data_IF_907728943022
#
_entry.id   IF_907728943022
#
_cell.length_a   1.000
_cell.length_b   1.000
_cell.length_c   1.000
_cell.angle_alpha   90.00
_cell.angle_beta   90.00
_cell.angle_gamma   90.00
#
_symmetry.space_group_name_H-M   'P 1'
#
loop_
_entity.id
_entity.type
_entity.pdbx_description
1 polymer ?
#
# COMPACT_ATOMS: atom_id res chain seq x y z
N UNK A 1 -36.89 18.79 -71.80
CA UNK A 1 -37.67 19.51 -70.96
C UNK A 1 -38.16 18.35 -69.93
N UNK A 2 -37.65 17.02 -70.22
CA UNK A 2 -38.49 16.12 -68.97
C UNK A 2 -36.83 15.62 -68.45
N UNK A 3 -35.58 15.58 -69.08
CA UNK A 3 -34.78 15.25 -68.44
C UNK A 3 -33.93 15.87 -67.71
N UNK A 4 -34.33 17.24 -67.55
CA UNK A 4 -33.58 18.36 -66.62
C UNK A 4 -34.31 17.94 -65.72
N UNK A 5 -35.68 18.05 -65.18
CA UNK A 5 -36.53 17.61 -63.63
C UNK A 5 -36.30 15.82 -63.89
N UNK A 6 -36.25 15.16 -63.89
CA UNK A 6 -35.34 14.14 -63.77
C UNK A 6 -34.14 14.05 -62.62
N UNK A 7 -32.80 14.99 -63.61
CA UNK A 7 -31.78 15.01 -62.61
C UNK A 7 -32.11 15.66 -61.77
N UNK A 8 -32.45 16.88 -61.66
CA UNK A 8 -33.15 17.45 -60.13
C UNK A 8 -33.60 16.84 -59.88
N UNK A 9 -34.64 15.93 -59.42
CA UNK A 9 -35.22 14.94 -58.32
C UNK A 9 -34.39 14.00 -58.07
N UNK A 10 -33.59 13.55 -58.95
CA UNK A 10 -32.56 12.40 -58.25
C UNK A 10 -31.92 13.24 -57.23
N UNK A 11 -30.99 13.97 -57.79
CA UNK A 11 -29.94 15.32 -57.13
C UNK A 11 -30.60 15.85 -55.77
N UNK A 12 -32.09 15.93 -55.89
CA UNK A 12 -32.65 16.43 -54.22
C UNK A 12 -32.93 15.07 -53.23
N UNK A 13 -32.65 13.93 -54.29
CA UNK A 13 -33.48 12.75 -53.30
C UNK A 13 -31.92 12.24 -52.56
N UNK A 14 -30.53 12.15 -53.95
CA UNK A 14 -29.59 12.01 -53.18
C UNK A 14 -29.02 12.72 -52.13
N UNK A 15 -29.12 14.30 -52.18
CA UNK A 15 -28.34 14.96 -51.22
C UNK A 15 -29.06 15.35 -49.84
N UNK A 16 -30.64 15.06 -50.06
CA UNK A 16 -31.42 15.11 -48.72
C UNK A 16 -31.22 14.31 -47.88
N UNK A 17 -31.21 12.86 -48.49
CA UNK A 17 -31.42 11.64 -47.69
C UNK A 17 -29.83 11.24 -47.03
N UNK A 18 -28.67 11.51 -48.32
CA UNK A 18 -27.41 10.93 -47.74
C UNK A 18 -27.16 12.16 -46.06
N UNK A 19 -27.39 12.69 -46.23
CA UNK A 19 -26.77 14.21 -45.43
C UNK A 19 -27.03 13.73 -44.28
N UNK A 20 -28.83 12.93 -43.81
CA UNK A 20 -29.06 12.24 -42.77
C UNK A 20 -28.72 11.30 -42.27
N UNK A 21 -28.30 10.27 -43.21
CA UNK A 21 -27.72 9.13 -42.83
C UNK A 21 -26.58 9.27 -42.03
N UNK A 22 -25.65 10.16 -43.03
CA UNK A 22 -24.12 10.34 -42.24
C UNK A 22 -24.13 10.67 -40.90
N UNK A 23 -25.18 12.46 -40.94
CA UNK A 23 -25.25 12.59 -39.45
C UNK A 23 -25.64 11.41 -38.43
N UNK A 24 -26.72 10.76 -38.76
CA UNK A 24 -27.16 9.80 -37.54
C UNK A 24 -26.19 8.41 -37.41
N UNK A 25 -25.42 8.14 -38.33
CA UNK A 25 -24.15 7.26 -38.19
C UNK A 25 -23.18 7.93 -37.41
N UNK A 26 -22.54 9.28 -37.99
CA UNK A 26 -21.48 10.16 -36.75
C UNK A 26 -22.05 9.85 -35.21
N UNK A 27 -23.22 10.42 -34.99
CA UNK A 27 -24.19 10.53 -33.86
C UNK A 27 -24.22 8.92 -33.16
N UNK A 28 -24.38 7.91 -33.82
CA UNK A 28 -24.61 6.26 -33.47
C UNK A 28 -23.20 5.95 -33.11
N UNK A 29 -21.68 6.57 -33.60
CA UNK A 29 -20.72 6.30 -33.23
C UNK A 29 -20.34 6.74 -31.96
N UNK A 30 -20.73 8.24 -32.02
CA UNK A 30 -20.04 9.08 -31.05
C UNK A 30 -20.84 8.41 -29.52
N UNK A 31 -22.21 8.08 -29.90
CA UNK A 31 -23.29 7.60 -28.41
C UNK A 31 -22.13 6.10 -28.13
N UNK A 32 -22.13 5.42 -28.72
CA UNK A 32 -20.98 4.25 -28.69
C UNK A 32 -19.86 4.47 -28.04
N UNK A 33 -19.30 5.38 -28.29
CA UNK A 33 -17.91 5.79 -28.28
C UNK A 33 -17.81 6.34 -26.41
N UNK A 34 -18.92 7.57 -26.30
CA UNK A 34 -19.35 8.06 -25.22
C UNK A 34 -19.31 6.71 -24.15
N UNK A 35 -20.26 5.63 -24.56
CA UNK A 35 -20.68 5.08 -23.65
C UNK A 35 -19.41 3.98 -23.03
N UNK A 36 -18.60 3.38 -24.18
CA UNK A 36 -17.43 2.77 -23.51
C UNK A 36 -16.64 3.49 -22.92
N UNK A 37 -16.49 4.83 -23.09
CA UNK A 37 -15.26 5.56 -22.16
C UNK A 37 -15.88 5.93 -21.20
N UNK A 38 -17.27 5.97 -20.72
CA UNK A 38 -17.81 6.28 -19.50
C UNK A 38 -17.42 4.58 -18.48
N UNK A 39 -17.82 3.89 -19.33
CA UNK A 39 -17.92 2.22 -18.47
C UNK A 39 -16.35 2.30 -18.32
N UNK A 40 -15.52 2.40 -19.11
CA UNK A 40 -13.71 2.43 -19.00
C UNK A 40 -13.69 3.64 -17.93
N UNK A 41 -13.85 4.32 -17.75
CA UNK A 41 -14.05 5.56 -16.57
C UNK A 41 -14.28 5.04 -15.03
N UNK A 42 -15.37 4.33 -15.20
CA UNK A 42 -16.10 3.88 -13.78
C UNK A 42 -15.15 3.06 -13.54
N UNK A 43 -14.53 1.57 -14.43
CA UNK A 43 -13.43 0.71 -13.70
C UNK A 43 -12.53 1.40 -13.47
N UNK A 44 -11.46 2.10 -14.48
CA UNK A 44 -10.46 3.01 -13.71
C UNK A 44 -10.84 3.21 -12.51
N UNK A 45 -11.69 3.97 -11.84
CA UNK A 45 -11.71 3.98 -10.82
C UNK A 45 -12.01 3.74 -9.76
N UNK A 46 -12.66 2.60 -9.97
CA UNK A 46 -12.90 1.38 -8.94
C UNK A 46 -11.42 0.42 -8.82
N UNK A 47 -10.91 0.52 -9.69
CA UNK A 47 -8.92 -0.02 -9.66
C UNK A 47 -8.30 0.74 -8.93
N UNK A 48 -8.58 2.26 -8.98
CA UNK A 48 -7.58 3.24 -8.34
C UNK A 48 -7.69 3.09 -6.93
N UNK A 49 -9.29 2.91 -6.53
CA UNK A 49 -9.89 3.41 -5.43
C UNK A 49 -9.08 2.26 -4.20
N UNK A 50 -9.53 0.73 -5.24
CA UNK A 50 -8.73 -0.52 -4.44
C UNK A 50 -7.55 -0.16 -4.05
N UNK A 51 -6.65 0.36 -5.23
CA UNK A 51 -4.86 0.40 -5.41
C UNK A 51 -4.43 0.81 -3.58
N UNK A 52 -5.24 2.08 -4.23
CA UNK A 52 -5.26 3.32 -2.97
C UNK A 52 -5.42 2.90 -1.43
N UNK A 53 -6.16 1.39 -1.79
CA UNK A 53 -6.89 1.27 0.12
C UNK A 53 -5.87 0.51 0.20
N UNK A 54 -5.27 -1.12 -1.00
CA UNK A 54 -4.13 -1.75 -0.44
C UNK A 54 -2.95 -1.26 0.18
N UNK A 55 -2.37 0.14 -1.01
CA UNK A 55 -1.02 0.25 -0.75
C UNK A 55 -0.97 1.38 0.93
N UNK A 56 -2.60 1.90 1.42
CA UNK A 56 -2.41 2.27 2.73
C UNK A 56 -2.64 1.19 3.73
N UNK A 57 -2.70 0.06 3.55
CA UNK A 57 -3.31 -1.43 4.33
C UNK A 57 -1.67 -1.74 4.44
N UNK A 58 -0.79 -1.54 3.35
CA UNK A 58 0.80 -1.79 3.28
C UNK A 58 1.35 -1.18 4.31
N UNK A 59 1.35 0.51 4.17
CA UNK A 59 1.86 1.07 4.52
C UNK A 59 1.78 0.89 6.23
N UNK A 60 0.62 0.91 6.41
CA UNK A 60 -0.22 1.00 7.99
C UNK A 60 0.43 -0.13 8.37
N UNK A 61 0.66 -1.65 7.78
CA UNK A 61 1.37 -2.81 8.21
C UNK A 61 3.13 -2.74 8.09
N UNK A 62 3.66 -1.55 7.73
CA UNK A 62 4.83 -1.77 7.65
C UNK A 62 5.06 -1.24 9.05
N UNK A 63 4.18 0.40 9.29
CA UNK A 63 4.44 1.30 10.46
C UNK A 63 4.34 0.40 11.71
N UNK A 64 3.01 -0.30 11.95
CA UNK A 64 3.05 -0.89 12.83
C UNK A 64 4.17 -2.06 13.06
N UNK A 65 4.86 -2.84 12.23
CA UNK A 65 5.81 -3.68 12.48
C UNK A 65 7.37 -3.24 12.70
N UNK A 66 7.16 -2.21 12.04
CA UNK A 66 8.26 -0.82 12.92
C UNK A 66 8.35 -0.75 14.28
N UNK A 67 6.81 -0.05 14.58
CA UNK A 67 6.95 0.22 16.33
C UNK A 67 6.66 -0.73 16.98
N UNK A 68 6.40 -2.37 16.60
CA UNK A 68 6.63 -3.67 17.40
C UNK A 68 8.01 -3.91 17.30
N UNK A 69 8.70 -3.80 16.43
CA UNK A 69 10.53 -3.91 16.42
C UNK A 69 11.17 -3.12 17.21
N UNK A 70 10.83 -1.93 16.88
CA UNK A 70 11.44 -0.79 18.03
C UNK A 70 10.96 -1.67 19.73
N UNK A 71 9.64 -1.60 20.01
CA UNK A 71 9.35 -2.07 21.24
C UNK A 71 9.94 -3.23 21.70
N UNK A 72 10.38 -4.16 20.91
CA UNK A 72 11.01 -5.35 21.51
C UNK A 72 12.77 -5.40 21.51
N UNK A 73 13.41 -4.39 20.55
CA UNK A 73 14.46 -4.40 20.95
C UNK A 73 14.89 -3.35 21.77
N UNK A 74 14.28 -2.51 22.38
CA UNK A 74 14.01 -1.62 23.51
C UNK A 74 13.66 -2.65 25.13
N UNK A 75 12.64 -3.56 24.75
CA UNK A 75 12.93 -4.73 25.82
C UNK A 75 14.49 -5.40 26.11
N UNK A 76 14.93 -5.73 24.65
CA UNK A 76 16.02 -6.36 24.84
C UNK A 76 17.38 -5.44 25.49
N UNK A 77 17.35 -4.27 25.01
CA UNK A 77 18.07 -3.17 25.73
C UNK A 77 18.21 -3.15 27.49
N UNK A 78 16.68 -3.07 27.64
CA UNK A 78 16.28 -2.61 29.06
C UNK A 78 16.88 -4.07 29.74
N UNK A 79 16.99 -5.56 29.31
CA UNK A 79 17.01 -6.61 29.66
C UNK A 79 18.94 -6.55 29.87
N UNK A 80 19.04 -5.92 28.97
CA UNK A 80 21.07 -6.10 28.77
C UNK A 80 21.24 -5.63 29.72
N UNK A 81 20.70 -3.84 29.83
CA UNK A 81 21.08 -3.11 31.21
C UNK A 81 20.97 -3.52 32.76
N UNK A 82 20.32 -4.41 32.69
CA UNK A 82 19.91 -5.16 34.16
C UNK A 82 20.98 -6.28 34.30
N UNK A 83 21.24 -6.69 33.32
CA UNK A 83 22.27 -7.60 33.66
C UNK A 83 23.74 -7.46 33.43
N UNK A 84 24.35 -6.40 32.38
CA UNK A 84 25.32 -5.23 32.62
C UNK A 84 25.49 -5.01 34.38
N UNK A 85 24.35 -4.48 34.99
CA UNK A 85 24.63 -3.88 36.45
C UNK A 85 25.12 -5.41 37.37
N UNK A 86 24.08 -6.92 37.12
CA UNK A 86 24.36 -7.38 37.72
C UNK A 86 26.15 -8.37 37.61
N UNK A 87 26.65 -8.16 36.02
CA UNK A 87 28.38 -8.56 35.71
C UNK A 87 28.99 -7.36 36.47
N UNK A 88 28.52 -6.36 36.64
CA UNK A 88 29.70 -5.03 37.85
C UNK A 88 29.54 -5.04 38.96
N UNK A 89 28.32 -5.92 39.48
CA UNK A 89 28.16 -6.10 41.10
C UNK A 89 28.70 -6.94 41.32
N UNK A 90 28.72 -8.36 40.13
CA UNK A 90 29.59 -9.33 40.80
C UNK A 90 31.05 -9.17 40.81
N UNK A 91 31.96 -8.59 39.71
CA UNK A 91 33.16 -7.82 39.75
C UNK A 91 33.52 -6.93 40.74
N UNK A 92 32.34 -6.15 41.55
CA UNK A 92 33.15 -5.52 42.64
C UNK A 92 32.96 -6.52 43.67
N UNK A 93 32.29 -7.46 43.88
CA UNK A 93 32.17 -8.18 45.29
C UNK A 93 33.45 -9.14 45.10
N UNK A 94 34.09 -9.55 43.85
CA UNK A 94 35.28 -10.13 43.78
C UNK A 94 36.36 -9.25 43.91
N UNK A 95 36.45 -8.13 43.06
CA UNK A 95 37.91 -7.25 43.16
C UNK A 95 37.66 -6.97 44.81
N UNK A 96 36.90 -6.43 45.63
CA UNK A 96 36.68 -6.32 47.17
C UNK A 96 37.02 -7.19 47.94
N UNK A 97 36.89 -8.51 47.28
CA UNK A 97 37.05 -10.18 48.12
C UNK A 97 36.03 -9.94 49.52
N UNK A 98 35.05 -9.32 49.39
CA UNK A 98 33.65 -9.30 50.28
C UNK A 98 33.25 -10.41 50.31
N UNK A 99 33.85 -10.97 51.09
CA UNK A 99 32.96 -12.30 51.72
C UNK A 99 31.78 -12.56 52.54
N UNK A 100 31.00 -11.44 53.15
CA UNK A 100 30.07 -11.37 53.31
C UNK A 100 28.62 -11.31 52.26
N UNK A 101 28.95 -10.77 51.18
CA UNK A 101 28.57 -10.61 50.14
C UNK A 101 28.08 -12.18 48.94
N UNK A 102 28.84 -13.15 49.65
CA UNK A 102 29.18 -14.38 48.85
C UNK A 102 27.87 -15.38 48.31
N UNK A 103 26.96 -15.43 49.30
CA UNK A 103 25.61 -15.76 48.95
C UNK A 103 24.82 -15.08 48.11
N UNK A 104 24.78 -13.51 47.91
CA UNK A 104 24.04 -12.76 46.49
C UNK A 104 25.13 -13.24 45.45
N UNK A 105 26.16 -13.63 45.42
CA UNK A 105 27.10 -13.61 44.01
C UNK A 105 26.48 -15.18 43.80
N UNK A 106 26.56 -16.21 44.74
CA UNK A 106 26.04 -17.87 44.47
C UNK A 106 24.76 -17.73 43.58
N UNK A 107 23.94 -16.86 43.87
CA UNK A 107 22.75 -17.10 43.70
C UNK A 107 22.03 -16.12 42.22
N UNK A 108 23.37 -15.17 42.08
CA UNK A 108 23.08 -14.66 40.62
C UNK A 108 23.73 -15.36 39.56
N UNK A 109 25.04 -16.15 40.12
CA UNK A 109 25.81 -16.75 39.13
C UNK A 109 25.14 -17.31 38.19
N UNK A 110 23.62 -18.30 38.32
CA UNK A 110 23.67 -19.30 37.05
C UNK A 110 22.64 -18.17 35.93
N UNK A 111 22.43 -16.77 36.33
CA UNK A 111 21.93 -15.66 35.70
C UNK A 111 22.83 -15.47 34.81
N UNK A 112 23.83 -15.51 35.13
CA UNK A 112 25.31 -15.29 34.61
C UNK A 112 25.88 -15.90 33.26
N UNK A 113 25.56 -17.00 33.99
CA UNK A 113 26.24 -18.34 33.21
C UNK A 113 25.04 -18.53 31.70
N UNK A 114 23.90 -18.39 32.10
CA UNK A 114 23.02 -18.63 30.81
C UNK A 114 23.20 -17.97 29.53
N UNK A 115 24.09 -16.64 29.80
CA UNK A 115 23.96 -15.80 28.42
C UNK A 115 25.65 -15.92 27.78
N UNK A 116 26.91 -17.09 28.33
CA UNK A 116 27.84 -17.30 27.68
C UNK A 116 27.87 -18.00 26.28
#
# INVERSE_FOLDING_TARGET
MSEIFLKLRIKEMLEGKMKRYIIFGIVEVFLVVTGILIALSINNWDIKKSKRTDELKIYENISNRIIEDKKELQGVIDYNKILYMKYQFANQIISENDRSKLDTLIRIAPELLDYS
#
